data_IF_865034342756
#
_entry.id   IF_865034342756
#
_cell.length_a   1.000
_cell.length_b   1.000
_cell.length_c   1.000
_cell.angle_alpha   90.00
_cell.angle_beta   90.00
_cell.angle_gamma   90.00
#
_symmetry.space_group_name_H-M   'P 1'
#
loop_
_entity.id
_entity.type
_entity.pdbx_description
1 polymer ?
#
# COMPACT_ATOMS: atom_id res chain seq x y z
N UNK A 1 -28.50 6.02 -16.34
CA UNK A 1 -27.72 7.08 -16.53
C UNK A 1 -26.41 6.99 -17.31
N UNK A 2 -25.97 7.94 -17.83
CA UNK A 2 -25.29 8.37 -19.30
C UNK A 2 -24.32 7.35 -18.66
N UNK A 3 -23.39 7.33 -19.77
CA UNK A 3 -21.84 6.50 -19.84
C UNK A 3 -20.90 7.29 -18.82
N UNK A 4 -20.67 8.59 -19.74
CA UNK A 4 -20.10 9.57 -18.76
C UNK A 4 -19.85 9.23 -17.36
N UNK A 5 -21.59 9.49 -16.70
CA UNK A 5 -22.09 9.82 -15.32
C UNK A 5 -21.55 8.01 -14.55
N UNK A 6 -21.54 6.62 -15.38
CA UNK A 6 -21.19 5.28 -14.94
C UNK A 6 -19.58 5.59 -14.94
N UNK A 7 -19.02 6.22 -15.54
CA UNK A 7 -17.51 6.08 -15.81
C UNK A 7 -17.32 6.74 -14.54
N UNK A 8 -17.54 8.35 -14.32
CA UNK A 8 -17.37 8.67 -13.12
C UNK A 8 -17.51 8.10 -11.92
N UNK A 9 -18.40 7.61 -11.66
CA UNK A 9 -19.21 6.94 -10.21
C UNK A 9 -17.92 5.74 -10.06
N UNK A 10 -17.79 4.80 -11.21
CA UNK A 10 -16.87 4.14 -10.74
C UNK A 10 -14.89 4.31 -10.07
N UNK A 11 -14.92 5.56 -11.01
CA UNK A 11 -13.68 6.20 -10.94
C UNK A 11 -13.77 6.80 -9.28
N UNK A 12 -14.57 7.22 -8.36
CA UNK A 12 -15.50 7.98 -7.36
C UNK A 12 -15.20 6.55 -6.29
N UNK A 13 -15.90 5.67 -6.61
CA UNK A 13 -15.84 4.43 -5.53
C UNK A 13 -14.54 3.94 -5.48
N UNK A 14 -13.56 3.45 -6.48
CA UNK A 14 -12.59 3.15 -6.43
C UNK A 14 -11.07 3.92 -5.93
N UNK A 15 -11.67 5.59 -5.63
CA UNK A 15 -10.96 6.37 -5.09
C UNK A 15 -11.20 6.17 -3.66
N UNK A 16 -12.41 6.15 -3.26
CA UNK A 16 -13.13 6.07 -1.58
C UNK A 16 -12.50 5.16 -1.16
N UNK A 17 -12.87 3.07 -1.84
CA UNK A 17 -11.83 1.97 -1.68
C UNK A 17 -10.55 2.73 -1.26
N UNK A 18 -9.89 3.01 -1.80
CA UNK A 18 -8.50 3.28 -1.99
C UNK A 18 -7.83 3.61 -0.67
N UNK A 19 -8.01 4.99 -0.41
CA UNK A 19 -8.51 5.96 0.70
C UNK A 19 -9.10 4.74 1.97
N UNK A 20 -10.05 4.74 1.71
CA UNK A 20 -10.59 3.86 3.06
C UNK A 20 -9.29 2.19 3.76
N UNK A 21 -8.84 1.76 2.32
CA UNK A 21 -7.48 1.04 2.84
C UNK A 21 -6.70 1.43 3.26
N UNK A 22 -6.27 2.45 2.62
CA UNK A 22 -5.05 3.27 3.31
C UNK A 22 -5.01 3.77 4.70
N UNK A 23 -6.52 4.70 4.99
CA UNK A 23 -6.61 4.96 6.26
C UNK A 23 -6.63 4.34 7.14
N UNK A 24 -7.19 2.65 6.82
CA UNK A 24 -7.54 1.80 7.95
C UNK A 24 -6.35 1.38 8.40
N UNK A 25 -5.34 0.78 7.60
CA UNK A 25 -4.18 0.29 7.39
C UNK A 25 -3.44 1.09 8.64
N UNK A 26 -3.31 2.68 7.87
CA UNK A 26 -2.42 3.67 8.62
C UNK A 26 -2.87 3.78 10.00
N UNK A 27 -4.15 3.89 10.52
CA UNK A 27 -4.71 3.69 11.72
C UNK A 27 -3.86 2.62 12.73
N UNK A 28 -4.28 0.88 12.36
CA UNK A 28 -3.38 0.09 12.45
C UNK A 28 -2.02 0.55 13.04
N UNK A 29 -1.08 1.13 12.22
CA UNK A 29 0.65 1.44 12.60
C UNK A 29 0.34 2.77 13.73
N UNK A 30 -0.72 3.10 14.45
CA UNK A 30 -0.95 4.45 15.34
C UNK A 30 -1.66 3.47 16.15
N UNK A 31 -2.68 2.92 16.04
CA UNK A 31 -2.65 2.41 17.49
C UNK A 31 -1.83 0.99 17.75
N UNK A 32 -1.39 0.11 16.83
CA UNK A 32 -1.19 -1.06 17.51
C UNK A 32 0.70 -1.24 17.39
N UNK A 33 1.03 -0.67 16.64
CA UNK A 33 2.80 -1.06 16.06
C UNK A 33 3.79 0.10 17.34
N UNK A 34 4.55 -0.24 17.43
CA UNK A 34 5.53 0.71 18.60
C UNK A 34 6.05 1.63 17.93
N UNK A 35 6.66 2.71 18.45
CA UNK A 35 7.14 4.16 18.16
C UNK A 35 8.25 3.92 17.29
N UNK A 36 9.38 2.89 16.72
CA UNK A 36 10.62 2.72 16.86
C UNK A 36 10.37 3.02 15.10
N UNK A 37 9.08 2.93 14.38
CA UNK A 37 8.76 3.59 13.11
C UNK A 37 9.22 4.89 13.47
N UNK A 38 9.90 4.84 11.75
CA UNK A 38 10.40 6.40 11.40
C UNK A 38 9.33 7.59 11.12
N UNK A 39 8.31 6.89 11.36
CA UNK A 39 6.67 7.97 11.16
C UNK A 39 7.06 8.52 12.03
N UNK A 40 6.83 7.73 13.68
CA UNK A 40 6.99 8.84 15.09
C UNK A 40 7.72 9.45 15.60
N UNK A 41 9.20 9.47 14.49
CA UNK A 41 9.86 10.54 14.87
C UNK A 41 9.42 11.75 14.01
N UNK A 42 8.80 11.30 13.12
CA UNK A 42 8.22 12.56 12.18
C UNK A 42 6.77 13.43 13.17
N UNK A 43 6.11 12.11 14.00
CA UNK A 43 5.12 12.67 14.91
C UNK A 43 5.57 13.38 16.08
N UNK A 44 7.05 13.40 16.54
CA UNK A 44 7.57 13.68 17.86
C UNK A 44 8.23 15.37 17.16
N UNK A 45 8.66 15.11 15.74
CA UNK A 45 8.81 16.52 15.45
C UNK A 45 7.74 17.59 15.61
N UNK A 46 6.49 17.09 15.00
CA UNK A 46 5.52 18.20 15.07
C UNK A 46 4.85 18.10 16.61
N UNK A 47 5.29 17.73 17.21
CA UNK A 47 4.74 17.70 18.88
C UNK A 47 3.58 17.08 18.77
N UNK A 48 3.23 16.13 18.48
CA UNK A 48 1.46 15.16 18.69
C UNK A 48 1.77 13.43 18.71
N UNK A 49 3.20 13.60 19.34
CA UNK A 49 3.37 12.20 19.67
C UNK A 49 3.05 11.56 20.94
N UNK A 50 3.11 12.50 21.74
CA UNK A 50 1.81 12.03 23.34
C UNK A 50 0.61 11.62 23.06
N UNK A 51 -0.42 12.78 22.28
CA UNK A 51 -1.50 12.25 22.07
C UNK A 51 -1.90 10.74 21.29
N UNK A 52 -0.71 10.83 20.52
CA UNK A 52 -0.65 9.06 19.43
C UNK A 52 -0.70 7.73 20.56
N UNK A 53 0.56 8.27 21.34
CA UNK A 53 1.09 7.06 22.56
C UNK A 53 -0.21 7.23 23.32
N UNK A 54 -0.87 7.44 23.92
CA UNK A 54 -2.32 7.69 24.71
C UNK A 54 -3.46 7.12 24.12
N UNK A 55 -3.28 6.65 22.44
CA UNK A 55 -4.11 6.02 21.39
C UNK A 55 -3.75 4.74 21.11
N UNK A 56 -2.32 3.94 21.95
CA UNK A 56 -2.34 2.96 21.45
C UNK A 56 -3.15 1.47 22.46
N UNK A 57 -3.11 0.95 22.10
CA UNK A 57 -3.63 -1.04 22.24
C UNK A 57 -2.87 -1.63 22.02
N UNK A 58 -2.88 -2.58 22.91
CA UNK A 58 -2.49 -4.40 22.83
C UNK A 58 -2.44 -4.95 21.82
N UNK A 59 -1.11 -5.00 20.93
CA UNK A 59 -1.24 -5.44 20.02
C UNK A 59 -1.75 -7.40 19.79
N UNK A 60 -1.84 -7.54 21.44
CA UNK A 60 -2.07 -9.28 21.22
C UNK A 60 -3.47 -9.27 20.63
N UNK A 61 -4.80 -8.38 20.58
CA UNK A 61 -6.27 -8.38 20.61
C UNK A 61 -6.19 -8.74 19.13
N UNK A 62 -4.80 -8.46 17.96
CA UNK A 62 -4.99 -9.02 16.53
C UNK A 62 -4.19 -10.00 16.56
N UNK A 63 -4.86 -10.75 15.32
CA UNK A 63 -3.92 -11.95 14.92
C UNK A 63 -2.72 -11.45 14.22
N UNK A 64 -1.58 -11.60 14.53
CA UNK A 64 -0.20 -11.52 14.07
C UNK A 64 -0.10 -11.11 12.83
N UNK A 65 -0.20 -12.28 11.96
CA UNK A 65 -0.74 -11.90 10.01
C UNK A 65 -1.55 -10.30 9.56
N UNK A 66 -2.75 -10.28 10.74
CA UNK A 66 -3.27 -9.32 10.12
C UNK A 66 -2.88 -7.81 10.92
N UNK A 67 -2.00 -7.95 11.48
CA UNK A 67 -0.88 -6.93 11.82
C UNK A 67 -0.03 -6.37 11.15
N UNK A 68 0.72 -7.47 11.05
CA UNK A 68 2.26 -7.19 10.73
C UNK A 68 2.31 -7.25 8.71
N UNK A 69 1.46 -8.24 8.20
CA UNK A 69 1.76 -9.06 6.89
C UNK A 69 0.77 -7.82 5.87
N UNK A 70 -1.07 -8.13 6.50
CA UNK A 70 -1.94 -7.30 5.87
C UNK A 70 -1.88 -5.87 5.42
N UNK A 71 -1.19 -5.40 5.81
CA UNK A 71 -1.22 -3.70 5.73
C UNK A 71 -0.70 -3.03 4.54
N UNK A 72 0.59 -4.20 4.86
CA UNK A 72 1.26 -3.66 3.17
C UNK A 72 1.12 -4.56 2.27
N UNK A 73 0.06 -5.63 1.97
CA UNK A 73 -0.55 -5.69 0.85
C UNK A 73 -1.58 -5.22 0.58
N UNK A 74 -2.42 -4.95 1.26
CA UNK A 74 -3.66 -3.39 1.36
C UNK A 74 -2.96 -2.45 0.41
N UNK A 75 -1.93 -1.81 1.11
CA UNK A 75 -1.24 -0.68 0.57
C UNK A 75 -1.14 -1.12 -1.09
N UNK A 76 -0.30 -2.16 -1.42
CA UNK A 76 -0.15 -2.14 -2.82
C UNK A 76 -1.17 -2.21 -3.35
N UNK A 77 -2.38 -2.95 -2.99
CA UNK A 77 -3.77 -3.49 -3.56
C UNK A 77 -4.18 -2.05 -3.90
N UNK A 78 -4.27 -1.01 -2.72
CA UNK A 78 -4.64 0.39 -2.82
C UNK A 78 -4.03 1.56 -4.25
N UNK A 79 -2.38 0.88 -4.00
CA UNK A 79 -1.74 1.55 -5.41
C UNK A 79 -2.51 1.46 -6.36
N UNK A 80 -2.65 -0.26 -6.71
CA UNK A 80 -2.65 -0.38 -8.16
C UNK A 80 -3.82 0.06 -8.41
N UNK A 81 -5.06 -0.32 -8.16
CA UNK A 81 -6.25 0.20 -8.37
C UNK A 81 -6.18 1.65 -8.35
N UNK A 82 -5.92 2.32 -7.78
CA UNK A 82 -5.51 4.25 -8.23
C UNK A 82 -4.31 4.11 -9.44
N UNK A 83 -4.16 3.51 -9.77
CA UNK A 83 -2.84 3.64 -10.86
C UNK A 83 -3.94 2.93 -11.94
N UNK A 84 -4.86 2.02 -12.38
CA UNK A 84 -6.04 1.70 -12.83
C UNK A 84 -6.79 2.54 -13.15
N UNK A 85 -7.17 3.39 -11.74
CA UNK A 85 -8.64 4.68 -12.26
C UNK A 85 -7.86 5.62 -12.61
N UNK A 86 -6.36 6.22 -12.77
CA UNK A 86 -5.20 7.26 -13.77
C UNK A 86 -5.65 6.79 -15.24
N UNK A 87 -5.47 5.52 -15.39
CA UNK A 87 -5.35 5.10 -16.76
C UNK A 87 -7.10 4.55 -17.36
N UNK A 88 -7.82 4.80 -16.41
CA UNK A 88 -9.21 4.38 -17.01
C UNK A 88 -9.42 2.82 -17.08
N UNK A 89 -8.64 2.17 -16.27
CA UNK A 89 -8.57 0.86 -15.93
C UNK A 89 -8.47 -0.05 -16.84
N UNK A 90 -7.90 0.52 -17.83
CA UNK A 90 -7.22 -0.55 -19.28
C UNK A 90 -5.77 -0.60 -18.76
N UNK A 91 -6.15 -2.20 -18.42
CA UNK A 91 -4.69 -3.22 -17.73
C UNK A 91 -3.26 -3.20 -18.79
N UNK A 92 -4.30 -2.92 -20.28
CA UNK A 92 -2.78 -2.63 -21.55
C UNK A 92 -1.84 -1.72 -21.31
N UNK A 93 -2.44 -0.49 -20.20
CA UNK A 93 -2.18 0.83 -20.67
C UNK A 93 -1.06 1.18 -19.71
N UNK A 94 -1.38 0.99 -18.37
CA UNK A 94 -0.92 0.52 -17.09
C UNK A 94 0.11 -0.24 -16.17
N UNK A 95 -0.49 -1.60 -16.99
CA UNK A 95 0.76 -2.65 -16.80
C UNK A 95 1.67 -2.52 -15.55
N UNK A 96 2.49 -2.14 -16.21
CA UNK A 96 4.03 -1.39 -15.82
C UNK A 96 4.37 -0.85 -14.49
N UNK A 97 3.34 0.12 -14.46
CA UNK A 97 2.88 0.99 -13.07
C UNK A 97 2.58 0.10 -12.43
N UNK A 98 1.51 -0.94 -12.49
CA UNK A 98 1.28 -1.82 -11.35
C UNK A 98 2.20 -2.27 -10.72
N UNK A 99 3.17 -3.19 -11.46
CA UNK A 99 4.00 -3.81 -11.27
C UNK A 99 5.30 -3.38 -10.56
N UNK A 100 5.46 -2.39 -10.91
CA UNK A 100 6.86 -0.89 -10.63
C UNK A 100 7.33 -1.43 -8.74
N UNK A 101 6.05 -1.29 -8.19
CA UNK A 101 5.92 -0.71 -6.80
C UNK A 101 6.05 -2.42 -6.10
N UNK A 102 4.54 -3.43 -6.48
CA UNK A 102 5.10 -4.70 -6.37
C UNK A 102 7.19 -5.55 -6.18
N UNK A 103 7.34 -5.07 -7.65
CA UNK A 103 8.53 -5.60 -7.41
C UNK A 103 9.73 -5.43 -7.00
N UNK A 104 9.56 -4.07 -6.69
CA UNK A 104 10.42 -3.71 -5.95
C UNK A 104 10.01 -4.14 -3.92
N UNK A 105 9.25 -4.11 -3.39
CA UNK A 105 8.81 -5.06 -1.92
C UNK A 105 9.24 -6.15 -2.16
N UNK A 106 8.73 -7.05 -3.44
CA UNK A 106 9.62 -8.29 -3.33
C UNK A 106 10.75 -8.55 -3.45
N UNK A 107 11.61 -7.43 -4.70
CA UNK A 107 12.82 -7.04 -4.44
C UNK A 107 13.71 -7.28 -3.01
N UNK A 108 13.01 -5.87 -2.20
CA UNK A 108 13.10 -5.60 -0.89
C UNK A 108 13.36 -7.00 0.11
N UNK A 109 12.20 -7.80 0.04
CA UNK A 109 12.33 -8.97 1.05
C UNK A 109 12.92 -10.04 0.45
N UNK A 110 13.76 -10.18 -1.02
CA UNK A 110 14.48 -11.08 -1.37
C UNK A 110 15.72 -10.84 -0.73
N UNK A 111 15.70 -9.64 -0.94
CA UNK A 111 17.85 -8.72 -0.21
C UNK A 111 17.67 -8.82 1.14
N UNK A 112 16.73 -8.82 2.39
CA UNK A 112 16.82 -9.26 3.61
C UNK A 112 17.31 -10.81 3.45
N UNK A 113 16.68 -11.68 2.99
CA UNK A 113 16.39 -13.15 3.18
C UNK A 113 18.15 -13.62 2.65
N UNK A 114 18.96 -12.80 2.10
CA UNK A 114 20.09 -12.49 1.43
C UNK A 114 21.41 -12.21 2.36
N UNK A 115 20.44 -11.63 3.52
CA UNK A 115 21.44 -10.46 4.36
C UNK A 115 21.92 -9.32 3.87
N UNK A 116 21.40 -8.72 2.56
CA UNK A 116 21.76 -7.38 1.73
C UNK A 116 21.78 -6.19 2.74
N UNK A 117 20.03 -6.00 2.96
CA UNK A 117 19.54 -5.09 3.80
C UNK A 117 18.49 -5.11 5.21
N UNK A 118 18.85 -4.68 5.81
CA UNK A 118 18.24 -4.48 7.07
C UNK A 118 16.99 -5.00 7.03
N UNK A 119 16.31 -5.63 8.07
CA UNK A 119 15.17 -6.57 7.76
C UNK A 119 15.24 -8.01 8.32
N UNK A 120 13.97 -8.37 8.32
CA UNK A 120 13.43 -9.57 8.69
C UNK A 120 12.91 -10.19 7.55
N UNK A 121 13.61 -11.16 6.92
CA UNK A 121 12.46 -12.04 5.57
C UNK A 121 11.44 -12.62 5.99
N UNK A 122 10.28 -12.27 5.49
CA UNK A 122 9.25 -12.41 6.00
C UNK A 122 8.61 -13.33 4.76
N UNK A 123 8.05 -14.51 4.35
CA UNK A 123 7.27 -15.66 3.26
C UNK A 123 6.00 -14.74 3.23
N UNK A 124 5.24 -14.23 4.16
CA UNK A 124 4.01 -13.80 4.68
C UNK A 124 3.66 -12.65 3.67
N UNK A 125 4.60 -12.06 4.15
CA UNK A 125 4.22 -10.45 3.44
C UNK A 125 4.84 -10.88 1.65
N UNK A 126 5.65 -11.42 1.07
CA UNK A 126 5.86 -11.84 0.14
C UNK A 126 4.10 -12.43 -0.62
N UNK A 127 3.63 -13.79 0.04
CA UNK A 127 2.29 -14.12 -0.14
C UNK A 127 1.38 -12.73 -0.12
N UNK A 128 1.37 -12.02 0.90
CA UNK A 128 0.89 -10.16 0.56
C UNK A 128 0.83 -9.74 -0.66
N UNK A 129 2.00 -9.57 -0.82
CA UNK A 129 2.47 -9.13 -1.80
C UNK A 129 2.06 -9.48 -3.42
N UNK A 130 1.87 -10.34 -3.91
CA UNK A 130 1.42 -11.53 -4.64
C UNK A 130 -0.55 -11.37 -4.84
N UNK A 131 -0.91 -11.67 -3.24
CA UNK A 131 -2.22 -11.54 -3.55
C UNK A 131 -2.74 -9.89 -3.95
N UNK A 132 -1.84 -9.14 -3.34
CA UNK A 132 -2.05 -7.67 -3.71
C UNK A 132 -2.43 -7.21 -5.06
N UNK A 133 -1.39 -7.92 -5.99
CA UNK A 133 -0.98 -7.90 -7.79
C UNK A 133 -2.72 -8.56 -8.13
N UNK A 134 -2.55 -9.82 -7.50
CA UNK A 134 -3.60 -10.38 -8.15
C UNK A 134 -5.16 -9.97 -7.87
N UNK A 135 -5.29 -9.53 -7.28
CA UNK A 135 -6.89 -8.82 -6.41
C UNK A 135 -6.71 -7.47 -7.07
N UNK A 136 -5.52 -6.70 -7.36
CA UNK A 136 -5.56 -5.11 -7.91
C UNK A 136 -5.79 -5.41 -9.38
N UNK A 137 -5.36 -6.21 -10.04
CA UNK A 137 -5.39 -6.83 -11.43
C UNK A 137 -6.69 -7.10 -11.75
N UNK A 138 -7.61 -7.83 -10.93
CA UNK A 138 -8.94 -8.71 -11.28
C UNK A 138 -9.41 -7.23 -10.88
N UNK A 139 -9.33 -6.68 -9.73
CA UNK A 139 -10.17 -5.51 -9.88
C UNK A 139 -10.14 -4.46 -11.14
N UNK A 140 -8.90 -4.50 -11.38
CA UNK A 140 -8.81 -3.06 -12.83
C UNK A 140 -9.58 -4.01 -14.03
N UNK A 141 -9.70 -5.09 -14.12
CA UNK A 141 -10.23 -5.48 -14.76
C UNK A 141 -11.48 -5.93 -15.16
N UNK A 142 -12.30 -6.07 -14.00
CA UNK A 142 -13.99 -6.35 -13.58
C UNK A 142 -14.06 -5.01 -13.61
N UNK A 143 -13.64 -3.64 -13.63
CA UNK A 143 -14.10 -2.74 -13.36
C UNK A 143 -14.05 -2.39 -14.66
N UNK A 144 -12.90 -2.63 -15.75
CA UNK A 144 -12.81 -2.18 -17.34
C UNK A 144 -14.30 -2.77 -17.72
N UNK A 145 -14.61 -3.95 -17.62
CA UNK A 145 -15.46 -4.80 -18.03
C UNK A 145 -17.06 -4.17 -17.56
N UNK A 146 -17.17 -3.88 -16.17
CA UNK A 146 -18.17 -3.23 -15.97
C UNK A 146 -18.65 -2.35 -16.29
N UNK A 147 -17.71 -0.97 -16.19
CA UNK A 147 -17.62 0.59 -16.55
C UNK A 147 -17.53 0.95 -17.61
N UNK A 148 -16.81 0.06 -18.32
CA UNK A 148 -15.98 0.40 -19.44
C UNK A 148 -16.34 0.31 -20.79
N UNK A 149 -17.08 -1.08 -20.97
CA UNK A 149 -17.66 -1.84 -22.26
C UNK A 149 -18.01 -1.34 -23.28
N UNK A 150 -19.10 0.09 -23.08
CA UNK A 150 -20.26 0.27 -24.48
C UNK A 150 -19.34 2.14 -24.23
N UNK A 151 -18.15 2.24 -23.69
CA UNK A 151 -17.68 3.81 -23.47
C UNK A 151 -16.83 3.53 -25.11
N UNK A 152 -17.02 4.61 -26.53
CA UNK A 152 -15.80 4.61 -26.84
C UNK A 152 -14.63 5.57 -26.53
N UNK A 153 -13.45 4.64 -26.30
CA UNK A 153 -12.26 4.59 -26.18
C UNK A 153 -11.96 5.95 -26.93
N UNK A 154 -12.04 6.92 -26.88
CA UNK A 154 -11.27 7.74 -28.44
C UNK A 154 -9.68 8.01 -28.17
N UNK A 155 -8.98 7.89 -28.19
CA UNK A 155 -7.68 8.06 -27.97
C UNK A 155 -7.06 9.39 -27.46
N UNK A 156 -7.60 9.84 -26.81
CA UNK A 156 -6.92 11.11 -26.17
C UNK A 156 -5.46 11.38 -25.39
N UNK A 157 -4.67 11.34 -26.66
CA UNK A 157 -3.17 11.16 -26.52
C UNK A 157 -3.06 12.17 -26.19
N UNK A 158 -3.70 14.01 -25.97
CA UNK A 158 -3.40 14.96 -24.99
C UNK A 158 -3.21 15.33 -24.00
N UNK A 159 -3.78 14.09 -22.73
CA UNK A 159 -3.41 13.45 -21.57
C UNK A 159 -2.70 12.92 -21.21
N UNK A 160 -1.65 12.27 -21.81
CA UNK A 160 -0.23 11.62 -21.73
C UNK A 160 0.58 12.19 -19.81
N UNK A 161 0.90 13.45 -20.43
CA UNK A 161 1.89 14.10 -19.00
C UNK A 161 1.07 14.08 -18.32
N UNK A 162 -0.32 14.63 -17.88
CA UNK A 162 -0.86 14.60 -16.62
C UNK A 162 -1.04 13.03 -16.12
N UNK A 163 -1.14 12.32 -16.94
CA UNK A 163 -1.75 11.02 -16.32
C UNK A 163 -0.54 10.61 -15.85
N UNK A 164 1.08 10.70 -16.77
CA UNK A 164 2.38 10.13 -16.03
C UNK A 164 2.73 10.78 -14.70
N UNK A 165 2.68 12.43 -14.92
CA UNK A 165 2.52 13.29 -13.51
C UNK A 165 2.03 12.76 -12.45
N UNK A 166 0.92 12.30 -12.75
CA UNK A 166 -0.08 11.43 -11.41
C UNK A 166 0.37 10.37 -10.38
N UNK A 167 0.51 9.55 -12.14
CA UNK A 167 1.38 8.08 -11.46
C UNK A 167 2.43 8.23 -10.63
N UNK A 168 3.58 9.14 -11.04
CA UNK A 168 4.64 9.26 -10.79
C UNK A 168 4.39 9.88 -9.08
N UNK A 169 3.73 10.93 -8.67
CA UNK A 169 3.52 11.39 -7.43
C UNK A 169 2.27 10.54 -6.76
N UNK A 170 1.59 9.63 -7.13
CA UNK A 170 1.24 7.99 -6.52
C UNK A 170 2.14 7.53 -6.61
N UNK A 171 2.95 7.27 -6.98
CA UNK A 171 4.49 6.40 -6.24
C UNK A 171 5.33 7.08 -5.73
N UNK A 172 5.27 7.70 -5.48
CA UNK A 172 6.19 9.37 -4.85
C UNK A 172 5.30 8.79 -3.31
N UNK A 173 4.15 9.24 -3.27
CA UNK A 173 3.54 8.64 -2.13
C UNK A 173 3.67 7.58 -1.17
N UNK A 174 3.06 6.71 -2.11
CA UNK A 174 3.07 4.93 -1.85
C UNK A 174 4.40 5.18 -0.67
N UNK A 175 5.64 5.08 -1.78
CA UNK A 175 7.08 5.14 -1.38
C UNK A 175 6.91 5.61 -0.11
N UNK A 176 6.42 6.95 0.04
CA UNK A 176 6.78 7.68 1.57
C UNK A 176 6.24 7.06 2.55
N UNK A 177 5.08 6.42 2.24
CA UNK A 177 4.03 5.46 3.50
C UNK A 177 4.92 4.27 3.67
N UNK A 178 5.51 3.68 2.54
CA UNK A 178 6.40 2.56 2.79
C UNK A 178 7.27 2.45 3.34
N UNK A 179 8.05 3.94 3.01
CA UNK A 179 9.60 4.07 4.37
C UNK A 179 9.00 5.22 5.13
N UNK A 180 7.97 5.23 6.04
CA UNK A 180 7.51 5.89 7.06
C UNK A 180 7.12 4.57 8.16
N UNK A 181 6.65 3.87 6.80
CA UNK A 181 6.30 2.49 8.15
C UNK A 181 7.02 1.68 8.09
N UNK A 182 8.53 1.83 7.73
CA UNK A 182 9.85 1.13 7.99
C UNK A 182 10.14 0.91 9.27
N UNK A 183 10.62 -0.05 9.86
CA UNK A 183 11.32 0.06 11.18
C UNK A 183 12.59 0.24 11.39
N UNK A 184 13.03 0.72 11.77
CA UNK A 184 14.74 1.80 12.17
C UNK A 184 15.60 0.50 12.76
N UNK A 185 15.04 -0.32 13.17
CA UNK A 185 15.78 -1.50 14.27
C UNK A 185 15.30 -2.90 13.73
N UNK A 186 14.54 -3.18 12.52
CA UNK A 186 14.24 -4.03 11.79
C UNK A 186 12.80 -4.73 12.50
N UNK A 187 12.09 -5.02 11.80
CA UNK A 187 11.08 -5.96 12.12
C UNK A 187 10.82 -7.19 12.82
N UNK A 188 9.67 -7.36 13.97
CA UNK A 188 9.80 -8.36 14.67
C UNK A 188 8.53 -9.40 13.39
N UNK A 189 8.78 -10.36 13.26
CA UNK A 189 8.14 -10.71 12.13
C UNK A 189 6.96 -11.28 12.63
N UNK A 190 6.01 -12.11 12.19
CA UNK A 190 5.09 -13.21 12.82
C UNK A 190 5.32 -13.88 13.46
N UNK A 191 6.33 -14.87 12.22
CA UNK A 191 7.05 -16.24 12.76
C UNK A 191 8.05 -15.97 13.93
N UNK A 192 8.74 -15.35 13.84
CA UNK A 192 10.29 -15.02 14.62
C UNK A 192 10.02 -15.09 16.15
N UNK A 193 8.87 -15.16 16.84
CA UNK A 193 8.55 -15.51 18.19
C UNK A 193 9.53 -15.39 19.59
N UNK A 194 10.33 -14.31 19.19
CA UNK A 194 11.58 -14.09 19.94
C UNK A 194 10.79 -12.58 20.76
N UNK A 195 10.97 -12.97 21.95
CA UNK A 195 10.59 -12.11 23.08
C UNK A 195 11.61 -11.25 23.11
N UNK A 196 11.15 -9.84 23.35
CA UNK A 196 12.10 -8.51 24.03
C UNK A 196 13.44 -8.67 24.43
N UNK A 197 14.80 -9.02 23.79
CA UNK A 197 15.85 -8.85 23.92
C UNK A 197 16.13 -7.53 24.24
N UNK A 198 15.88 -6.90 25.65
CA UNK A 198 16.39 -5.34 25.85
C UNK A 198 17.64 -5.47 25.35
N UNK A 199 18.41 -4.50 24.25
CA UNK A 199 19.70 -4.40 24.36
C UNK A 199 19.89 -3.11 25.35
N UNK A 200 19.58 -3.41 26.53
CA UNK A 200 20.33 -2.36 27.13
C UNK A 200 21.95 -1.79 26.87
N UNK A 201 21.72 -0.96 26.26
CA UNK A 201 22.77 -0.29 26.26
C UNK A 201 22.08 1.42 26.72
#
# INVERSE_FOLDING_TARGET
MTAKRKVSLFKTITIVIAFLCVSVCGMMYVYFRPDTLKMFHFFKYIGVLDMLENMKRDPSILYSWVLYNLPDGVWLFAYSIIIGCIWNFKIKDCWMFILVMPLISISHEFMQGLGIMHGTYDPNDVFAYILAILVGCAYVYVVDRLGFKNVNRVGRRRTSSLKLFLTMLTFALFVLIAIGSDDTVGRISANTGWSFEKIDA
#
